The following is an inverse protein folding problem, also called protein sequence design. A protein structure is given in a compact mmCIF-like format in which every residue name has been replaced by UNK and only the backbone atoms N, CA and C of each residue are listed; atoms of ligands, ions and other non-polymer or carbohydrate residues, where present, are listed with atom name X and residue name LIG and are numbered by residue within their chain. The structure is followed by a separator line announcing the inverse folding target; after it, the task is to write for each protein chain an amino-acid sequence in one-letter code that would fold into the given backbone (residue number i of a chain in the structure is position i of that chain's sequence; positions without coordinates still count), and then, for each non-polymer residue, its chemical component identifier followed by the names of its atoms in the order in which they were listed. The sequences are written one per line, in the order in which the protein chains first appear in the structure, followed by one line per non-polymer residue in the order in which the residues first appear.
data_IF_739030679859
#
_entry.id   IF_739030679859
#
_cell.length_a   1.000
_cell.length_b   1.000
_cell.length_c   1.000
_cell.angle_alpha   90.00
_cell.angle_beta   90.00
_cell.angle_gamma   90.00
#
_symmetry.space_group_name_H-M   'P 1'
#
loop_
_entity.id
_entity.type
_entity.pdbx_description
1 polymer ?
#
# COMPACT_ATOMS: atom_id res chain seq x y z
N UNK A 1 48.09 13.26 -10.08
CA UNK A 1 47.97 13.64 -8.58
C UNK A 1 46.06 14.60 -8.47
N UNK A 2 46.18 15.56 -9.38
CA UNK A 2 44.75 16.25 -9.79
C UNK A 2 43.54 15.63 -9.76
N UNK A 3 43.30 14.79 -10.51
CA UNK A 3 42.76 13.15 -10.94
C UNK A 3 42.09 12.84 -9.69
N UNK A 4 42.78 12.03 -9.04
CA UNK A 4 43.17 11.60 -7.63
C UNK A 4 42.09 12.46 -6.69
N UNK A 5 42.52 13.72 -6.54
CA UNK A 5 41.76 14.46 -5.71
C UNK A 5 40.34 14.94 -6.05
N UNK A 6 39.95 14.39 -7.33
CA UNK A 6 38.64 14.65 -7.90
C UNK A 6 38.14 13.65 -7.44
N UNK A 7 38.26 12.42 -7.80
CA UNK A 7 37.40 11.21 -7.63
C UNK A 7 37.70 11.29 -6.08
N UNK A 8 38.56 11.42 -5.26
CA UNK A 8 38.63 11.44 -3.93
C UNK A 8 37.48 12.49 -2.75
N UNK A 9 37.05 13.42 -3.75
CA UNK A 9 36.57 14.63 -3.60
C UNK A 9 34.56 14.04 -4.22
N UNK A 10 34.63 13.62 -4.85
CA UNK A 10 33.37 13.26 -5.62
C UNK A 10 32.84 12.17 -4.88
N UNK A 11 33.87 10.88 -4.35
CA UNK A 11 33.33 9.67 -3.38
C UNK A 11 32.64 10.62 -1.97
N UNK A 12 33.54 11.43 -1.52
CA UNK A 12 33.03 11.91 -0.15
C UNK A 12 31.82 13.07 -0.20
N UNK A 13 31.92 13.53 -1.13
CA UNK A 13 30.25 14.27 -1.50
C UNK A 13 29.06 12.94 -1.57
N UNK A 14 29.24 12.10 -2.22
CA UNK A 14 28.72 10.85 -2.39
C UNK A 14 28.02 10.50 -1.10
N UNK A 15 29.10 10.00 -0.70
CA UNK A 15 29.08 9.08 1.02
C UNK A 15 28.62 10.59 1.75
N UNK A 16 28.71 11.78 1.58
CA UNK A 16 28.08 12.76 2.84
C UNK A 16 26.26 12.72 2.46
N UNK A 17 26.05 13.06 0.81
CA UNK A 17 24.33 12.77 0.13
C UNK A 17 24.17 11.81 0.83
N UNK A 18 24.21 10.25 0.69
CA UNK A 18 24.26 9.51 1.04
C UNK A 18 23.72 9.46 2.59
N UNK A 19 24.55 9.60 3.09
CA UNK A 19 24.36 9.94 4.81
C UNK A 19 22.83 10.49 5.27
N UNK A 20 23.13 11.66 4.30
CA UNK A 20 21.80 12.75 4.75
C UNK A 20 20.57 12.07 4.33
N UNK A 21 20.77 11.46 3.26
CA UNK A 21 19.55 10.39 2.45
C UNK A 21 19.12 9.57 3.60
N UNK A 22 19.51 8.99 4.41
CA UNK A 22 19.59 7.39 4.81
C UNK A 22 18.99 8.06 6.46
N UNK A 23 19.58 9.13 7.38
CA UNK A 23 19.12 10.42 7.99
C UNK A 23 17.63 10.69 7.86
N UNK A 24 17.59 11.23 6.69
CA UNK A 24 16.18 11.85 6.31
C UNK A 24 15.50 10.51 6.74
N UNK A 25 15.49 9.18 6.08
CA UNK A 25 14.63 8.31 5.96
C UNK A 25 14.25 7.68 7.46
N UNK A 26 15.07 7.36 7.72
CA UNK A 26 14.89 7.23 9.88
C UNK A 26 14.15 8.28 9.91
N UNK A 27 14.12 9.63 10.03
CA UNK A 27 13.49 10.15 10.69
C UNK A 27 12.03 10.17 10.06
N UNK A 28 12.03 9.87 8.79
CA UNK A 28 10.54 9.52 8.45
C UNK A 28 9.77 8.47 8.72
N UNK A 29 10.48 7.35 8.83
CA UNK A 29 9.93 5.96 9.38
C UNK A 29 9.71 6.36 10.56
N UNK A 30 10.85 6.71 11.74
CA UNK A 30 10.27 7.11 12.79
C UNK A 30 9.23 7.98 13.43
N UNK A 31 8.89 9.37 12.84
CA UNK A 31 7.72 9.91 13.08
C UNK A 31 6.15 9.17 12.43
N UNK A 32 6.43 8.44 11.21
CA UNK A 32 5.34 7.84 11.05
C UNK A 32 5.12 7.08 11.78
N UNK A 33 6.11 6.28 12.51
CA UNK A 33 5.85 5.73 13.65
C UNK A 33 4.82 5.74 15.18
N UNK A 34 5.47 6.81 15.24
CA UNK A 34 5.41 7.62 16.10
C UNK A 34 3.87 8.52 16.33
N UNK A 35 3.40 8.46 14.94
CA UNK A 35 2.29 9.16 14.50
C UNK A 35 1.35 8.05 14.59
N UNK A 36 1.28 6.37 14.19
CA UNK A 36 0.65 5.31 13.90
C UNK A 36 -0.01 5.54 15.57
N UNK A 37 1.29 5.18 16.47
CA UNK A 37 0.64 4.72 17.50
C UNK A 37 -0.45 5.12 18.30
N UNK A 38 -0.34 6.92 18.43
CA UNK A 38 -1.55 7.39 19.04
C UNK A 38 -2.93 7.05 18.56
N UNK A 39 -2.59 7.06 16.94
CA UNK A 39 -4.03 7.25 15.97
C UNK A 39 -4.40 5.74 15.96
N UNK A 40 -3.58 4.33 16.68
CA UNK A 40 -4.59 3.39 16.99
C UNK A 40 -4.83 2.94 18.05
N UNK A 41 -4.45 4.27 19.41
CA UNK A 41 -5.01 4.06 20.80
C UNK A 41 -6.06 5.23 20.69
N UNK A 42 -6.45 5.75 19.72
CA UNK A 42 -8.06 6.68 19.46
C UNK A 42 -8.82 5.64 18.69
N UNK A 43 -8.27 4.83 17.61
CA UNK A 43 -9.26 4.15 16.95
C UNK A 43 -9.98 3.04 17.64
N UNK A 44 -9.45 2.19 18.62
CA UNK A 44 -9.91 1.17 19.11
C UNK A 44 -11.12 1.76 20.31
N UNK A 45 -11.29 3.03 21.09
CA UNK A 45 -12.22 3.20 21.88
C UNK A 45 -13.15 4.07 21.19
N UNK A 46 -12.92 4.43 19.58
CA UNK A 46 -14.10 4.78 18.84
C UNK A 46 -14.64 3.64 18.03
N UNK A 47 -13.96 2.49 17.79
CA UNK A 47 -14.51 0.98 16.97
C UNK A 47 -15.63 0.58 18.04
N UNK A 48 -15.36 0.49 19.27
CA UNK A 48 -15.60 0.12 20.84
C UNK A 48 -17.29 0.48 20.99
N UNK A 49 -16.90 2.08 20.77
CA UNK A 49 -18.60 3.13 20.43
C UNK A 49 -19.46 2.82 19.01
N UNK A 50 -18.79 2.47 18.32
CA UNK A 50 -19.88 2.03 17.28
C UNK A 50 -20.20 0.87 17.94
N UNK A 51 -19.79 -0.08 18.43
CA UNK A 51 -20.36 -1.67 18.77
C UNK A 51 -21.81 -1.61 19.69
N UNK A 52 -21.50 -0.49 20.39
CA UNK A 52 -22.44 -0.21 21.56
C UNK A 52 -23.76 0.36 20.89
N UNK A 53 -25.12 -0.31 21.12
CA UNK A 53 -26.82 0.19 20.92
C UNK A 53 -27.05 0.77 20.81
N UNK A 54 -26.75 1.37 22.29
CA UNK A 54 -27.35 2.93 22.95
C UNK A 54 -26.60 4.42 22.09
N UNK A 55 -26.21 4.33 20.90
CA UNK A 55 -25.69 5.59 20.11
C UNK A 55 -26.61 6.32 19.64
N UNK A 56 -26.98 7.67 19.55
CA UNK A 56 -27.79 8.33 19.05
C UNK A 56 -27.47 8.51 17.50
N UNK A 57 -28.59 8.61 16.33
CA UNK A 57 -27.88 8.70 14.58
C UNK A 57 -26.88 9.81 14.82
N UNK A 58 -26.93 10.84 15.54
CA UNK A 58 -26.26 11.80 15.25
C UNK A 58 -24.73 11.56 15.74
N UNK A 59 -24.74 10.42 17.20
CA UNK A 59 -23.21 9.97 17.74
C UNK A 59 -22.86 9.29 16.97
N UNK A 60 -23.56 8.09 16.27
CA UNK A 60 -23.16 7.05 15.33
C UNK A 60 -22.21 8.43 14.25
N UNK A 61 -22.71 8.74 13.14
CA UNK A 61 -22.46 9.81 12.65
C UNK A 61 -21.13 10.46 12.76
N UNK A 62 -21.17 11.06 13.90
CA UNK A 62 -19.46 11.85 14.14
C UNK A 62 -18.63 10.84 14.25
N UNK A 63 -18.46 9.57 15.29
CA UNK A 63 -17.55 8.63 15.57
C UNK A 63 -17.33 8.08 13.96
N UNK A 64 -18.08 7.62 13.02
CA UNK A 64 -17.97 7.24 12.33
C UNK A 64 -17.20 8.14 11.35
N UNK A 65 -17.04 9.47 11.70
CA UNK A 65 -16.60 10.56 10.43
C UNK A 65 -14.88 10.52 11.68
N UNK A 66 -15.06 10.45 12.52
CA UNK A 66 -13.69 10.35 13.53
C UNK A 66 -12.89 9.05 12.98
N UNK A 67 -13.53 8.13 12.87
CA UNK A 67 -12.75 6.62 12.37
C UNK A 67 -12.49 6.65 11.02
N UNK A 68 -13.27 7.45 10.20
CA UNK A 68 -12.58 7.77 8.73
C UNK A 68 -11.76 8.47 8.70
N UNK A 69 -11.61 9.61 9.13
CA UNK A 69 -9.96 10.57 9.72
C UNK A 69 -9.05 9.72 9.80
N UNK A 70 -8.80 9.34 11.14
CA UNK A 70 -8.30 8.22 12.15
C UNK A 70 -7.70 7.28 10.98
N UNK A 71 -8.68 6.22 10.36
CA UNK A 71 -7.97 5.29 9.08
C UNK A 71 -7.21 6.20 8.25
N UNK A 72 -7.38 7.32 7.66
CA UNK A 72 -6.91 8.16 6.96
C UNK A 72 -5.69 8.82 6.89
N UNK A 73 -5.38 9.22 8.18
CA UNK A 73 -3.97 9.17 8.81
C UNK A 73 -3.07 7.48 8.81
N UNK A 74 -3.42 6.92 9.38
CA UNK A 74 -2.98 5.44 9.19
C UNK A 74 -2.32 5.14 7.66
N UNK A 75 -3.28 5.38 6.82
CA UNK A 75 -2.97 5.12 5.81
C UNK A 75 -2.11 6.01 5.25
N UNK A 76 -1.77 7.57 5.48
CA UNK A 76 -0.71 8.02 4.78
C UNK A 76 0.38 8.04 6.21
N UNK A 77 0.51 7.40 7.30
CA UNK A 77 1.80 6.88 8.00
C UNK A 77 2.16 5.98 7.05
N UNK A 78 1.27 4.89 6.91
CA UNK A 78 1.86 3.98 6.03
C UNK A 78 2.11 4.03 4.43
N UNK A 79 1.78 4.82 3.80
CA UNK A 79 2.41 5.07 2.71
C UNK A 79 3.73 5.91 2.63
N UNK A 80 3.84 7.02 4.05
CA UNK A 80 4.97 7.48 3.89
C UNK A 80 6.62 6.67 4.48
N UNK A 81 6.13 5.76 5.17
CA UNK A 81 7.02 5.03 5.46
C UNK A 81 7.31 3.80 4.21
N UNK A 82 6.36 3.44 3.32
CA UNK A 82 6.38 2.65 2.75
C UNK A 82 7.29 3.30 1.14
N UNK A 83 6.79 4.79 1.04
CA UNK A 83 7.69 5.43 -0.06
C UNK A 83 8.90 5.57 0.26
N UNK A 84 9.68 5.93 1.67
CA UNK A 84 10.91 5.88 2.10
C UNK A 84 11.77 4.62 1.98
N UNK A 85 10.86 3.95 2.78
CA UNK A 85 11.77 2.84 2.33
C UNK A 85 12.55 2.16 1.19
N UNK A 86 11.43 2.27 -0.12
CA UNK A 86 11.51 2.29 -1.34
C UNK A 86 12.60 2.45 -2.19
N UNK A 87 12.86 4.25 -1.53
CA UNK A 87 14.31 4.49 -1.64
C UNK A 87 15.40 4.06 -1.00
N UNK A 88 15.53 3.65 0.32
CA UNK A 88 16.54 3.43 0.82
C UNK A 88 17.20 1.82 0.83
N UNK A 89 16.01 1.25 0.66
CA UNK A 89 16.38 -0.40 0.69
C UNK A 89 16.07 -1.00 -0.61
N UNK A 90 16.63 -1.00 -1.78
CA UNK A 90 16.78 -2.08 -2.87
C UNK A 90 17.03 -2.99 -1.82
N UNK A 91 15.67 -3.76 -1.90
CA UNK A 91 15.53 -5.12 -0.46
C UNK A 91 15.92 -5.82 -1.91
N UNK A 92 16.66 -7.18 -1.34
CA UNK A 92 16.88 -8.12 -1.96
C UNK A 92 15.28 -8.96 -2.24
N UNK A 93 15.25 -9.00 -4.13
CA UNK A 93 13.83 -9.37 -3.85
C UNK A 93 13.74 -10.86 -3.86
N UNK A 94 12.66 -11.35 -2.76
CA UNK A 94 12.70 -12.94 -2.40
C UNK A 94 11.56 -13.16 -3.42
N UNK A 95 12.30 -13.79 -4.54
CA UNK A 95 11.89 -14.27 -6.05
C UNK A 95 11.55 -15.65 -6.07
N UNK A 96 10.00 -16.01 -5.61
CA UNK A 96 9.75 -17.93 -5.86
C UNK A 96 8.82 -17.55 -7.44
N UNK A 97 8.62 -19.02 -7.41
CA UNK A 97 7.85 -19.59 -8.62
C UNK A 97 6.20 -19.71 -7.60
N UNK A 98 5.62 -19.19 -8.41
CA UNK A 98 3.69 -19.29 -8.11
C UNK A 98 3.23 -19.33 -9.59
N UNK A 99 1.78 -19.53 -9.27
CA UNK A 99 0.63 -20.29 -10.12
C UNK A 99 0.06 -19.36 -10.26
N UNK A 100 0.42 -18.13 -11.57
CA UNK A 100 -0.38 -16.68 -11.76
C UNK A 100 -1.93 -16.47 -11.21
N UNK A 101 -2.47 -18.08 -11.92
CA UNK A 101 -4.26 -17.99 -11.99
C UNK A 101 -4.88 -17.60 -10.49
N UNK A 102 -4.27 -18.76 -9.91
CA UNK A 102 -4.65 -18.71 -8.51
C UNK A 102 -4.05 -17.41 -7.82
N UNK A 103 -3.07 -16.94 -7.89
CA UNK A 103 -2.87 -15.77 -7.22
C UNK A 103 -3.33 -14.70 -7.67
N UNK A 104 -3.58 -14.23 -8.95
CA UNK A 104 -4.36 -13.52 -9.32
C UNK A 104 -6.07 -13.62 -8.64
N UNK A 105 -6.35 -15.14 -8.91
CA UNK A 105 -7.93 -15.26 -8.39
C UNK A 105 -7.91 -15.16 -6.53
N UNK A 106 -6.61 -14.89 -5.77
CA UNK A 106 -7.17 -14.38 -4.45
C UNK A 106 -7.08 -13.31 -4.53
N UNK A 107 -6.28 -12.58 -4.76
CA UNK A 107 -6.17 -11.28 -4.67
C UNK A 107 -7.61 -10.14 -5.73
N UNK A 108 -8.03 -10.86 -6.63
CA UNK A 108 -9.74 -10.50 -7.26
C UNK A 108 -10.52 -10.96 -6.25
N UNK A 109 -10.76 -12.16 -5.31
CA UNK A 109 -11.90 -12.93 -4.37
C UNK A 109 -11.73 -11.16 -3.03
N UNK A 110 -10.36 -11.01 -3.01
CA UNK A 110 -10.20 -10.40 -1.68
C UNK A 110 -10.59 -8.71 -2.02
N UNK A 111 -10.95 -8.04 -3.32
CA UNK A 111 -11.51 -6.49 -3.43
C UNK A 111 -13.12 -7.13 -3.72
N UNK A 112 -13.46 -8.14 -4.23
CA UNK A 112 -14.76 -8.40 -4.50
C UNK A 112 -15.92 -8.20 -3.48
N UNK A 113 -15.82 -8.17 -1.96
CA UNK A 113 -17.00 -7.75 -1.29
C UNK A 113 -16.94 -6.08 -1.22
N UNK A 114 -15.75 -5.78 -1.37
CA UNK A 114 -15.34 -4.19 -1.42
C UNK A 114 -16.12 -3.50 -3.01
N UNK A 115 -15.91 -4.28 -3.67
CA UNK A 115 -16.67 -3.68 -5.13
C UNK A 115 -17.92 -4.05 -5.00
N UNK A 116 -18.74 -4.87 -4.61
CA UNK A 116 -20.01 -5.25 -4.49
C UNK A 116 -20.88 -4.46 -3.45
N UNK A 117 -20.15 -3.73 -2.38
CA UNK A 117 -21.37 -2.81 -1.25
C UNK A 117 -20.86 -1.11 -2.30
N UNK A 118 -19.69 -1.25 -3.03
CA UNK A 118 -19.83 0.33 -4.01
C UNK A 118 -20.68 0.07 -5.01
N UNK A 119 -21.38 -1.13 -5.23
CA UNK A 119 -22.22 -1.75 -6.96
C UNK A 119 -21.12 -1.27 -8.16
N UNK A 120 -19.72 -1.55 -7.94
CA UNK A 120 -18.98 -2.05 -9.22
C UNK A 120 -19.21 -3.36 -9.52
N UNK A 121 -19.02 -3.02 -11.13
CA UNK A 121 -19.02 -4.42 -11.64
C UNK A 121 -17.73 -4.62 -11.59
N UNK A 122 -17.06 -5.40 -10.86
CA UNK A 122 -16.03 -6.13 -10.59
C UNK A 122 -15.11 -7.80 -11.07
N UNK A 123 -14.76 -7.25 -12.62
CA UNK A 123 -13.97 -9.08 -13.24
C UNK A 123 -12.72 -9.08 -13.58
N UNK A 124 -12.63 -10.53 -13.07
CA UNK A 124 -11.28 -11.08 -13.43
C UNK A 124 -11.27 -11.97 -14.89
N UNK A 125 -10.48 -11.90 -15.88
CA UNK A 125 -10.25 -12.59 -17.00
C UNK A 125 -8.54 -12.64 -17.12
N UNK A 126 -8.66 -14.23 -17.70
CA UNK A 126 -7.23 -14.79 -17.94
C UNK A 126 -6.64 -15.37 -19.44
N UNK A 127 -6.21 -15.28 -20.44
CA UNK A 127 -5.97 -15.93 -21.31
C UNK A 127 -5.25 -17.27 -21.66
N UNK A 128 -5.16 -17.73 -20.16
CA UNK A 128 -4.30 -19.07 -20.08
C UNK A 128 -4.94 -19.42 -18.75
N UNK A 129 -5.03 -21.01 -18.95
CA UNK A 129 -5.96 -21.46 -17.64
C UNK A 129 -4.35 -22.04 -16.16
N UNK A 130 -3.57 -22.50 -17.06
CA UNK A 130 -1.88 -22.04 -16.11
C UNK A 130 -0.95 -21.91 -16.68
N UNK A 131 -0.10 -21.02 -15.71
CA UNK A 131 0.85 -20.27 -15.95
C UNK A 131 1.81 -20.03 -14.82
N UNK A 132 3.17 -20.72 -14.57
CA UNK A 132 4.17 -20.47 -13.86
C UNK A 132 5.09 -19.20 -13.98
N UNK A 133 4.89 -18.35 -13.13
CA UNK A 133 5.96 -17.09 -13.14
C UNK A 133 6.23 -16.99 -12.00
N UNK A 134 7.80 -16.61 -12.20
CA UNK A 134 8.64 -16.17 -11.18
C UNK A 134 8.74 -14.54 -10.43
N UNK A 135 8.40 -14.15 -9.04
CA UNK A 135 8.45 -12.91 -8.88
C UNK A 135 8.18 -12.61 -7.34
N UNK A 136 8.34 -11.67 -6.62
CA UNK A 136 8.39 -11.31 -5.42
C UNK A 136 6.92 -11.11 -5.07
N UNK A 137 6.67 -12.13 -4.20
CA UNK A 137 5.11 -11.68 -3.56
C UNK A 137 4.42 -10.66 -3.30
N UNK A 138 5.54 -10.22 -1.94
CA UNK A 138 5.03 -9.28 -1.40
C UNK A 138 5.16 -7.53 -2.11
N UNK A 139 5.87 -7.51 -3.15
CA UNK A 139 6.50 -6.33 -4.18
C UNK A 139 5.00 -6.57 -5.12
N UNK A 140 5.04 -7.91 -5.44
CA UNK A 140 3.48 -7.81 -6.08
C UNK A 140 2.23 -7.86 -5.37
N UNK A 141 1.78 -8.20 -4.30
CA UNK A 141 0.79 -8.00 -3.83
C UNK A 141 0.33 -6.44 -3.18
N UNK A 142 1.82 -5.57 -2.98
CA UNK A 142 1.76 -4.48 -2.84
C UNK A 142 1.15 -3.25 -3.74
N UNK A 143 2.12 -3.96 -5.44
CA UNK A 143 1.58 -3.16 -6.61
C UNK A 143 0.26 -3.30 -7.28
N UNK A 144 -0.28 -4.63 -6.96
CA UNK A 144 -1.72 -4.95 -7.49
C UNK A 144 -2.63 -4.39 -6.22
N UNK A 145 -2.64 -4.49 -5.09
CA UNK A 145 -3.53 -4.13 -3.99
C UNK A 145 -3.82 -2.68 -4.02
N UNK A 146 -2.59 -2.06 -4.51
CA UNK A 146 -2.62 0.15 -4.80
C UNK A 146 -3.42 0.05 -5.98
N UNK A 147 -3.04 -0.77 -7.17
CA UNK A 147 -4.14 -0.18 -8.62
C UNK A 147 -4.95 -0.86 -7.88
N UNK A 148 -5.48 -1.89 -8.19
CA UNK A 148 -7.26 -2.67 -7.85
C UNK A 148 -8.07 -1.61 -7.02
N UNK A 149 -7.24 -1.17 -5.93
CA UNK A 149 -7.83 -0.02 -4.95
C UNK A 149 -7.80 0.83 -5.05
N UNK A 150 -7.06 1.62 -6.04
CA UNK A 150 -7.48 2.94 -6.87
C UNK A 150 -8.37 3.09 -8.02
N UNK A 151 -8.29 1.93 -8.89
CA UNK A 151 -9.24 1.66 -9.69
C UNK A 151 -10.83 1.51 -8.97
N UNK A 152 -10.75 0.44 -7.94
CA UNK A 152 -12.29 0.67 -7.66
C UNK A 152 -12.93 1.86 -6.62
N UNK A 153 -12.13 2.76 -5.91
CA UNK A 153 -12.04 3.65 -5.33
C UNK A 153 -12.47 5.24 -6.27
N UNK A 154 -12.03 5.39 -7.26
CA UNK A 154 -12.13 6.29 -8.33
C UNK A 154 -13.36 6.14 -9.69
N UNK A 155 -13.74 4.39 -9.53
CA UNK A 155 -14.76 4.27 -10.16
C UNK A 155 -15.93 4.37 -9.71
N UNK A 156 -16.94 5.09 -10.35
CA UNK A 156 -18.38 5.64 -9.73
C UNK A 156 -19.61 4.17 -9.51
N UNK A 157 -20.29 4.32 -8.13
CA UNK A 157 -21.08 3.38 -8.66
C UNK A 157 -22.11 3.07 -9.61
N UNK A 158 -21.75 1.76 -10.05
CA UNK A 158 -22.80 1.34 -11.42
C UNK A 158 -21.49 1.46 -12.35
N UNK A 159 -20.31 1.68 -12.04
CA UNK A 159 -19.12 1.80 -13.10
C UNK A 159 -18.53 0.18 -13.08
N UNK A 160 -17.54 -0.01 -13.88
CA UNK A 160 -16.88 -1.81 -14.35
C UNK A 160 -15.74 -1.28 -14.36
N UNK A 161 -15.14 -2.63 -13.51
CA UNK A 161 -13.27 -2.23 -12.97
C UNK A 161 -12.78 -3.68 -13.71
N UNK A 162 -11.89 -3.92 -14.82
CA UNK A 162 -11.80 -5.33 -15.28
C UNK A 162 -10.73 -6.09 -15.08
N UNK A 163 -10.05 -6.42 -14.56
CA UNK A 163 -8.64 -6.95 -14.31
C UNK A 163 -8.52 -8.05 -15.27
N UNK A 164 -7.34 -7.96 -16.30
CA UNK A 164 -6.98 -8.69 -17.53
C UNK A 164 -5.43 -8.87 -17.53
N UNK A 165 -5.71 -10.17 -17.79
CA UNK A 165 -4.16 -10.66 -18.19
C UNK A 165 -3.72 -11.49 -18.94
N UNK A 166 -2.92 -11.31 -19.57
CA UNK A 166 -2.56 -11.57 -21.00
C UNK A 166 -1.21 -12.27 -21.94
N UNK A 167 -0.83 -12.64 -22.33
CA UNK A 167 0.49 -12.70 -22.65
C UNK A 167 1.02 -11.81 -23.97
N UNK A 168 1.83 -11.21 -24.41
CA UNK A 168 2.34 -10.23 -25.04
C UNK A 168 3.86 -10.89 -25.93
N UNK A 169 3.44 -11.04 -26.68
CA UNK A 169 4.58 -11.40 -27.84
C UNK A 169 5.41 -10.39 -28.05
#
# INVERSE_FOLDING_TARGET
IVFIFSIAFRVMILKKQKKISDEKTHFFINTAHDIRTPLTLIKAPLEEFVEEETLTEIGSQRINTALRNVNALLRLSTNLINFERADVYSSELHISEYELNTYMNEIYKSFRSYANIKHIDFTYKSDFNYLNVWFDKDKMDSILKNLISNALKYTPENGTVSVYVSETK
#
